data_IF_541275569946
#
_entry.id   IF_541275569946
#
_cell.length_a   1.000
_cell.length_b   1.000
_cell.length_c   1.000
_cell.angle_alpha   90.00
_cell.angle_beta   90.00
_cell.angle_gamma   90.00
#
_symmetry.space_group_name_H-M   'P 1'
#
loop_
_entity.id
_entity.type
_entity.pdbx_description
1 polymer ?
#
# COMPACT_ATOMS: atom_id res chain seq x y z
N UNK A 1 -48.96 -41.50 -15.24
CA UNK A 1 -49.99 -40.40 -15.87
C UNK A 1 -49.59 -38.98 -16.25
N UNK A 2 -48.59 -39.04 -17.19
CA UNK A 2 -48.59 -39.04 -18.70
C UNK A 2 -48.83 -37.34 -18.73
N UNK A 3 -48.03 -36.76 -19.23
CA UNK A 3 -47.51 -35.68 -19.92
C UNK A 3 -46.86 -35.97 -20.78
N UNK A 4 -46.99 -36.50 -22.15
CA UNK A 4 -46.87 -36.30 -23.40
C UNK A 4 -45.13 -36.09 -23.50
N UNK A 5 -44.47 -37.08 -23.91
CA UNK A 5 -44.69 -38.20 -25.23
C UNK A 5 -44.71 -37.16 -26.26
N UNK A 6 -43.67 -36.64 -27.17
CA UNK A 6 -43.76 -36.94 -28.30
C UNK A 6 -42.40 -36.37 -28.94
N UNK A 7 -41.35 -37.51 -28.76
CA UNK A 7 -40.15 -37.73 -29.40
C UNK A 7 -40.33 -38.22 -30.58
N UNK A 8 -39.69 -37.86 -31.78
CA UNK A 8 -39.55 -38.54 -32.90
C UNK A 8 -40.01 -38.33 -34.10
N UNK A 9 -39.89 -38.58 -35.59
CA UNK A 9 -38.76 -38.96 -36.21
C UNK A 9 -39.31 -37.91 -37.44
N UNK A 10 -38.30 -37.42 -38.39
CA UNK A 10 -37.71 -37.77 -39.49
C UNK A 10 -38.19 -38.79 -40.53
N UNK A 11 -39.10 -38.18 -41.18
CA UNK A 11 -38.70 -38.55 -43.06
C UNK A 11 -38.98 -37.05 -43.54
N UNK A 12 -38.74 -37.07 -44.33
CA UNK A 12 -38.41 -37.79 -45.82
C UNK A 12 -37.61 -36.63 -47.09
N UNK A 13 -37.04 -37.96 -47.61
CA UNK A 13 -36.54 -37.59 -49.21
C UNK A 13 -35.85 -36.70 -49.82
N UNK A 14 -34.49 -37.46 -49.95
CA UNK A 14 -33.63 -37.91 -51.52
C UNK A 14 -33.20 -36.60 -52.54
N UNK A 15 -32.61 -36.93 -53.07
CA UNK A 15 -31.91 -36.07 -54.75
C UNK A 15 -30.65 -35.64 -53.83
N UNK A 16 -29.31 -35.98 -54.93
CA UNK A 16 -28.88 -36.44 -55.87
C UNK A 16 -27.70 -36.56 -56.54
N UNK A 17 -26.81 -37.68 -56.87
CA UNK A 17 -25.48 -37.32 -57.49
C UNK A 17 -24.90 -36.23 -58.27
N UNK A 18 -23.83 -35.80 -58.44
CA UNK A 18 -22.98 -35.15 -59.61
C UNK A 18 -21.81 -34.54 -58.81
N UNK A 19 -20.53 -35.39 -59.45
CA UNK A 19 -19.24 -35.14 -60.15
C UNK A 19 -18.76 -33.65 -60.01
N UNK A 20 -17.70 -33.39 -60.02
CA UNK A 20 -16.62 -33.06 -60.70
C UNK A 20 -15.33 -32.38 -59.88
N UNK A 21 -14.33 -33.33 -60.51
CA UNK A 21 -12.74 -32.83 -59.98
C UNK A 21 -11.67 -31.62 -60.31
N UNK A 22 -10.91 -31.16 -59.60
CA UNK A 22 -9.92 -30.57 -60.29
C UNK A 22 -9.54 -28.78 -60.03
N UNK A 23 -8.74 -29.01 -58.43
CA UNK A 23 -7.66 -27.91 -59.23
C UNK A 23 -7.49 -26.88 -59.28
N UNK A 24 -6.78 -25.53 -58.72
CA UNK A 24 -5.41 -25.46 -57.89
C UNK A 24 -5.25 -24.11 -57.53
N UNK A 25 -4.42 -23.80 -57.01
CA UNK A 25 -3.76 -22.07 -56.96
C UNK A 25 -4.32 -21.27 -56.10
N UNK A 26 -3.43 -21.12 -54.66
CA UNK A 26 -3.41 -19.45 -54.29
C UNK A 26 -3.33 -19.49 -52.75
N UNK A 27 -1.67 -19.23 -52.27
CA UNK A 27 -1.25 -18.90 -51.01
C UNK A 27 -2.02 -17.29 -51.04
N UNK A 28 -2.36 -16.96 -49.86
CA UNK A 28 -2.51 -15.49 -49.31
C UNK A 28 -1.99 -15.95 -47.54
N UNK A 29 -0.78 -15.93 -47.94
CA UNK A 29 -0.52 -15.17 -46.96
C UNK A 29 -1.16 -14.40 -45.74
N UNK A 30 -2.04 -14.50 -44.63
CA UNK A 30 -2.29 -13.21 -43.74
C UNK A 30 -0.59 -13.67 -42.70
N UNK A 31 0.09 -12.43 -43.31
CA UNK A 31 0.63 -11.69 -42.42
C UNK A 31 -0.27 -11.05 -41.34
N UNK A 32 -0.34 -11.56 -40.03
CA UNK A 32 -0.98 -10.46 -39.14
C UNK A 32 0.73 -10.40 -38.73
N UNK A 33 1.06 -9.08 -38.57
CA UNK A 33 1.69 -8.18 -38.45
C UNK A 33 1.94 -8.31 -36.38
N UNK A 34 2.19 -9.49 -35.78
CA UNK A 34 2.83 -9.21 -34.74
C UNK A 34 3.45 -7.98 -34.36
N UNK A 35 2.29 -6.80 -33.37
CA UNK A 35 3.00 -5.63 -33.04
C UNK A 35 3.78 -5.89 -32.06
N UNK A 36 5.16 -6.03 -32.41
CA UNK A 36 6.51 -5.96 -31.00
C UNK A 36 5.66 -4.96 -30.45
N UNK A 37 5.66 -5.36 -28.99
CA UNK A 37 4.90 -4.48 -27.78
C UNK A 37 6.01 -4.38 -27.22
N UNK A 38 7.38 -3.20 -27.29
CA UNK A 38 8.15 -2.59 -26.88
C UNK A 38 8.34 -3.41 -25.52
N UNK A 39 9.50 -3.83 -25.28
CA UNK A 39 9.98 -4.77 -23.85
C UNK A 39 9.62 -3.68 -22.73
N UNK A 40 9.12 -4.20 -21.35
CA UNK A 40 8.82 -3.21 -20.45
C UNK A 40 10.17 -2.45 -19.81
N UNK A 41 11.04 -1.60 -20.21
CA UNK A 41 12.02 -0.90 -19.72
C UNK A 41 12.56 -1.72 -18.57
N UNK A 42 13.54 -2.11 -18.38
CA UNK A 42 14.75 -2.24 -17.04
C UNK A 42 14.42 -1.16 -16.23
N UNK A 43 14.25 -1.43 -15.30
CA UNK A 43 14.15 -0.99 -13.62
C UNK A 43 15.18 0.24 -13.93
N UNK A 44 14.83 1.25 -13.62
CA UNK A 44 15.95 2.78 -13.89
C UNK A 44 17.10 2.08 -12.86
N UNK A 45 18.46 2.10 -13.09
CA UNK A 45 19.93 1.92 -12.16
C UNK A 45 19.65 2.46 -11.26
N UNK A 46 19.99 2.24 -10.01
CA UNK A 46 20.12 2.98 -8.72
C UNK A 46 21.21 3.78 -8.88
N UNK A 47 21.34 5.11 -8.41
CA UNK A 47 22.27 6.34 -8.56
C UNK A 47 23.52 5.56 -7.96
N UNK A 48 24.53 6.15 -8.55
CA UNK A 48 25.99 6.42 -8.32
C UNK A 48 26.08 6.46 -6.44
N UNK A 49 25.05 7.68 -6.18
CA UNK A 49 24.75 7.83 -4.89
C UNK A 49 23.68 8.45 -4.76
N UNK A 50 23.05 8.04 -3.56
CA UNK A 50 21.55 8.05 -3.54
C UNK A 50 21.92 9.69 -2.78
N UNK A 51 20.68 10.27 -3.02
CA UNK A 51 20.61 11.89 -3.18
C UNK A 51 19.77 12.22 -2.03
N UNK A 52 18.54 11.39 -1.67
CA UNK A 52 16.94 11.37 -0.76
C UNK A 52 17.36 10.60 0.02
N UNK A 53 17.46 11.20 1.70
CA UNK A 53 17.48 10.27 2.77
C UNK A 53 16.02 9.89 2.70
N UNK A 54 15.46 8.41 3.56
CA UNK A 54 14.78 8.01 3.74
C UNK A 54 14.76 7.38 5.25
N UNK A 55 14.12 8.26 6.07
CA UNK A 55 13.70 7.74 7.40
C UNK A 55 12.50 6.78 8.06
N UNK A 56 12.66 5.91 8.72
CA UNK A 56 11.58 5.29 8.61
C UNK A 56 12.24 4.14 10.18
N UNK A 57 11.59 4.29 11.16
CA UNK A 57 11.70 3.45 12.48
C UNK A 57 10.36 2.89 12.60
N UNK A 58 10.73 1.40 12.77
CA UNK A 58 9.21 0.60 13.27
C UNK A 58 8.81 0.90 14.69
N UNK A 59 9.65 1.26 15.80
CA UNK A 59 9.03 2.18 17.20
C UNK A 59 7.88 3.07 17.03
N UNK A 60 8.44 4.15 16.03
CA UNK A 60 7.32 4.95 15.51
C UNK A 60 5.62 4.21 15.03
N UNK A 61 5.00 3.11 14.88
CA UNK A 61 3.92 2.48 14.84
C UNK A 61 3.73 1.72 16.23
N UNK A 62 4.37 2.08 17.18
CA UNK A 62 3.86 1.81 18.83
C UNK A 62 2.63 2.49 18.99
N UNK A 63 2.81 4.28 18.59
CA UNK A 63 1.42 4.92 18.57
C UNK A 63 0.30 4.48 18.08
N UNK A 64 -0.26 4.25 18.80
CA UNK A 64 -2.06 3.48 18.79
C UNK A 64 -3.21 4.09 19.41
N UNK A 65 -4.30 4.05 18.95
CA UNK A 65 -5.18 4.12 19.76
C UNK A 65 -5.70 2.94 19.99
N UNK A 66 -6.25 3.04 21.70
CA UNK A 66 -6.79 2.03 22.72
C UNK A 66 -8.04 1.98 22.53
N UNK A 67 -8.92 2.93 22.23
CA UNK A 67 -10.37 3.12 22.45
C UNK A 67 -10.88 2.98 21.23
N UNK A 68 -10.91 3.50 20.36
CA UNK A 68 -11.07 3.67 18.82
C UNK A 68 -10.26 3.04 17.70
N UNK A 69 -10.85 1.94 17.37
CA UNK A 69 -10.21 1.01 16.42
C UNK A 69 -10.38 1.78 15.11
N UNK A 70 -11.32 2.51 15.24
CA UNK A 70 -11.82 3.16 13.70
C UNK A 70 -11.26 4.48 13.35
N UNK A 71 -10.80 4.90 14.47
CA UNK A 71 -9.64 6.29 13.97
C UNK A 71 -8.53 6.50 12.60
N UNK A 72 -8.84 7.68 11.87
CA UNK A 72 -7.89 7.17 10.88
C UNK A 72 -6.67 7.58 10.91
N UNK A 73 -5.86 8.08 12.14
CA UNK A 73 -4.70 7.88 12.40
C UNK A 73 -4.72 6.47 13.25
N UNK A 74 -4.14 5.99 12.51
CA UNK A 74 -3.79 4.34 12.92
C UNK A 74 -1.72 3.96 12.41
N UNK A 75 -1.36 3.20 13.42
CA UNK A 75 0.03 2.74 13.14
C UNK A 75 0.50 1.77 11.63
N UNK A 76 -0.30 1.58 11.18
CA UNK A 76 -0.86 0.79 9.29
C UNK A 76 -0.10 1.86 8.37
N UNK A 77 -0.24 3.19 8.84
CA UNK A 77 -0.12 4.68 7.92
C UNK A 77 1.51 4.15 7.44
N UNK A 78 2.53 3.84 8.52
CA UNK A 78 3.76 4.42 8.20
C UNK A 78 4.63 2.76 7.17
N UNK A 79 3.98 1.35 7.74
CA UNK A 79 4.31 0.42 6.85
C UNK A 79 3.75 0.60 6.06
N UNK A 80 2.66 0.61 5.13
CA UNK A 80 1.94 1.08 4.06
C UNK A 80 2.28 1.90 2.82
N UNK A 81 2.89 3.27 3.95
CA UNK A 81 3.50 3.93 3.01
C UNK A 81 5.05 2.96 2.28
N UNK A 82 5.58 2.51 3.68
CA UNK A 82 7.09 2.17 3.18
C UNK A 82 6.60 1.85 2.29
N UNK A 83 5.93 0.73 2.14
CA UNK A 83 5.76 -1.03 1.28
C UNK A 83 5.52 -0.66 0.13
N UNK A 84 4.28 0.12 -0.02
CA UNK A 84 4.59 1.53 -1.48
C UNK A 84 5.66 1.58 -2.33
N UNK A 85 6.35 2.27 -1.23
CA UNK A 85 7.67 3.05 -2.08
C UNK A 85 8.54 1.79 -2.17
N UNK A 86 8.73 0.77 -1.50
CA UNK A 86 9.22 -0.20 -2.05
C UNK A 86 8.88 -1.10 -3.34
N UNK A 87 7.36 -1.15 -3.63
CA UNK A 87 7.10 -1.50 -4.48
C UNK A 87 7.60 -0.99 -5.71
N UNK A 88 7.95 -0.07 -5.68
CA UNK A 88 8.10 0.91 -6.73
C UNK A 88 8.84 1.20 -6.87
N UNK A 89 10.32 0.68 -6.33
CA UNK A 89 11.48 0.13 -6.35
C UNK A 89 12.03 1.99 -5.60
N UNK A 90 11.48 2.48 -5.07
CA UNK A 90 11.72 4.39 -4.53
C UNK A 90 12.83 4.35 -3.41
N UNK A 91 12.10 3.24 -2.76
CA UNK A 91 12.79 2.78 -1.26
C UNK A 91 14.21 2.87 -0.93
N UNK A 92 14.81 1.86 -2.27
CA UNK A 92 16.26 1.54 -2.95
C UNK A 92 16.64 2.49 -3.60
N UNK A 93 16.27 3.16 -4.21
CA UNK A 93 17.18 4.73 -4.39
C UNK A 93 17.72 5.41 -3.39
N UNK A 94 17.11 5.43 -2.45
CA UNK A 94 17.26 6.31 -1.27
C UNK A 94 18.21 6.02 -0.06
N UNK A 95 18.49 6.60 0.75
CA UNK A 95 19.97 6.33 1.59
C UNK A 95 19.10 6.21 2.94
N UNK A 96 18.82 5.18 2.86
CA UNK A 96 18.14 4.64 4.93
C UNK A 96 18.96 5.51 5.80
N UNK A 97 18.45 6.60 6.83
CA UNK A 97 18.66 7.62 7.40
C UNK A 97 17.99 6.80 8.94
N UNK A 98 18.72 6.33 9.73
CA UNK A 98 18.33 6.25 11.14
C UNK A 98 17.44 7.67 11.62
N UNK A 99 16.44 6.94 12.30
CA UNK A 99 16.14 8.17 13.30
C UNK A 99 16.65 8.47 14.75
N UNK A 100 16.55 9.23 15.24
CA UNK A 100 16.95 9.33 16.63
C UNK A 100 16.62 10.19 17.25
N UNK A 101 16.05 9.79 18.52
CA UNK A 101 14.65 10.77 19.48
C UNK A 101 15.43 12.27 19.57
N UNK A 102 14.33 13.38 19.48
CA UNK A 102 14.77 14.88 19.45
C UNK A 102 14.81 15.24 21.09
N UNK A 103 16.23 15.58 21.28
CA UNK A 103 16.14 16.30 22.09
C UNK A 103 15.63 17.24 23.58
N UNK A 104 14.96 17.19 24.68
CA UNK A 104 14.69 18.62 24.99
C UNK A 104 14.83 20.02 24.79
N UNK A 105 16.00 19.88 24.34
CA UNK A 105 16.51 21.43 23.80
C UNK A 105 15.64 21.60 22.45
N UNK A 106 15.94 20.69 21.41
CA UNK A 106 15.22 20.74 20.10
C UNK A 106 13.78 21.05 20.12
N UNK A 107 12.92 20.00 21.09
CA UNK A 107 11.50 20.16 21.60
C UNK A 107 11.38 21.56 21.40
N UNK A 108 12.16 22.38 22.80
CA UNK A 108 11.85 23.84 23.52
C UNK A 108 11.95 24.74 22.39
N UNK A 109 12.74 24.48 21.20
CA UNK A 109 12.75 25.63 20.13
C UNK A 109 11.51 25.86 19.71
N UNK A 110 10.16 24.74 20.21
CA UNK A 110 9.27 25.39 19.29
C UNK A 110 7.73 24.81 20.45
N UNK A 111 8.27 24.64 21.39
CA UNK A 111 7.17 23.97 22.26
C UNK A 111 7.72 24.88 23.97
N UNK A 112 6.69 25.13 24.56
CA UNK A 112 7.10 25.60 25.87
C UNK A 112 7.72 24.32 27.22
N UNK A 113 8.84 25.21 28.24
CA UNK A 113 9.15 23.68 29.32
C UNK A 113 8.44 23.55 29.82
N UNK A 114 6.60 24.03 29.94
CA UNK A 114 5.77 22.97 30.62
C UNK A 114 5.29 21.70 30.00
N UNK A 115 4.79 22.38 28.26
CA UNK A 115 4.36 21.04 27.48
C UNK A 115 4.95 20.12 27.19
N UNK A 116 6.62 20.24 27.10
CA UNK A 116 7.48 19.28 27.17
C UNK A 116 7.58 18.11 28.33
N UNK A 117 7.79 18.84 29.79
CA UNK A 117 7.83 17.82 30.97
C UNK A 117 5.85 17.55 31.10
N UNK A 118 5.00 17.82 30.82
CA UNK A 118 3.85 17.46 30.33
C UNK A 118 3.86 16.12 29.94
N UNK A 119 4.19 16.24 28.82
CA UNK A 119 4.18 14.95 27.59
C UNK A 119 5.57 13.91 28.12
N UNK A 120 6.58 14.47 28.75
CA UNK A 120 7.18 13.41 29.07
C UNK A 120 6.54 12.36 30.09
N UNK A 121 5.59 12.67 30.69
CA UNK A 121 4.72 11.76 31.80
C UNK A 121 4.56 10.73 31.33
N UNK A 122 3.62 11.11 30.24
CA UNK A 122 2.73 9.78 29.39
C UNK A 122 2.89 8.40 29.41
N UNK A 123 4.35 8.03 28.82
CA UNK A 123 4.38 6.33 29.63
C UNK A 123 4.75 6.59 30.54
N UNK A 124 4.37 6.79 31.86
CA UNK A 124 3.79 6.33 33.06
C UNK A 124 2.41 6.41 33.41
N UNK A 125 1.43 7.24 32.49
CA UNK A 125 -0.28 7.17 32.85
C UNK A 125 -0.61 5.95 32.53
N UNK A 126 -1.57 6.15 33.62
CA UNK A 126 -2.79 4.84 33.38
C UNK A 126 -3.92 5.14 31.97
N UNK A 127 -4.48 4.07 31.28
CA UNK A 127 -5.05 4.43 30.08
C UNK A 127 -6.25 5.33 30.48
N UNK A 128 -6.78 5.36 31.76
CA UNK A 128 -8.00 6.38 32.19
C UNK A 128 -7.45 8.06 31.88
N UNK A 129 -6.14 8.09 33.20
CA UNK A 129 -5.53 9.00 32.49
C UNK A 129 -4.82 9.48 31.58
N UNK A 130 -4.47 8.69 30.32
CA UNK A 130 -4.29 9.19 29.09
C UNK A 130 -5.27 9.52 28.13
N UNK A 131 -6.38 9.23 28.52
CA UNK A 131 -7.83 9.24 27.84
C UNK A 131 -8.36 11.18 28.93
N UNK A 132 -7.86 11.03 29.42
CA UNK A 132 -8.52 11.95 29.98
C UNK A 132 -7.87 13.16 29.50
N UNK A 133 -6.29 12.87 29.60
CA UNK A 133 -5.52 13.87 28.90
C UNK A 133 -5.60 14.41 27.55
N UNK A 134 -5.84 13.58 26.34
CA UNK A 134 -6.29 13.33 25.59
C UNK A 134 -7.40 13.95 24.98
N UNK A 135 -8.35 14.04 26.01
CA UNK A 135 -9.53 15.03 25.94
C UNK A 135 -9.42 16.46 26.21
N UNK A 136 -8.11 17.06 26.76
CA UNK A 136 -7.98 18.17 26.81
C UNK A 136 -7.82 18.72 25.66
N UNK A 137 -7.56 17.77 24.39
CA UNK A 137 -7.14 18.47 23.07
C UNK A 137 -8.26 18.00 22.63
N UNK A 138 -8.34 18.91 20.86
CA UNK A 138 -9.44 18.22 20.23
C UNK A 138 -8.39 17.55 19.60
N UNK A 139 -9.23 16.05 19.05
CA UNK A 139 -8.89 15.58 17.71
C UNK A 139 -7.93 14.43 17.93
N UNK A 140 -7.28 14.29 19.67
CA UNK A 140 -5.89 13.53 19.48
C UNK A 140 -6.31 12.39 20.82
N UNK A 141 -5.68 11.24 20.74
CA UNK A 141 -5.45 10.54 21.64
C UNK A 141 -4.21 10.22 21.89
N UNK A 142 -4.09 9.48 23.00
CA UNK A 142 -2.47 8.96 23.52
C UNK A 142 -2.36 7.52 23.99
N UNK A 143 -1.62 7.01 23.83
CA UNK A 143 -1.00 5.89 24.29
C UNK A 143 0.42 6.20 25.10
N UNK A 144 0.69 4.82 25.99
CA UNK A 144 2.44 4.88 27.02
C UNK A 144 3.37 5.50 25.92
N UNK A 145 3.37 4.83 24.48
CA UNK A 145 4.29 5.66 23.55
C UNK A 145 4.42 6.64 22.89
N UNK A 146 3.52 7.75 22.79
CA UNK A 146 2.94 8.54 22.23
C UNK A 146 4.33 9.44 22.56
N UNK A 147 4.83 9.91 23.71
CA UNK A 147 5.88 10.74 23.46
C UNK A 147 7.26 10.51 22.68
N UNK A 148 7.53 8.67 23.13
CA UNK A 148 8.68 8.18 22.55
C UNK A 148 8.70 8.22 21.19
N UNK A 149 7.83 8.15 20.12
CA UNK A 149 7.30 8.07 18.94
C UNK A 149 7.53 9.57 18.28
N UNK A 150 7.04 10.72 19.12
CA UNK A 150 6.55 11.69 18.92
C UNK A 150 8.39 12.44 18.60
N UNK A 151 9.27 11.99 19.62
CA UNK A 151 10.32 12.36 19.72
C UNK A 151 11.36 11.62 18.84
N UNK A 152 11.22 10.34 18.16
CA UNK A 152 11.64 10.16 17.16
C UNK A 152 11.29 10.33 15.60
N UNK A 153 10.26 10.73 15.41
CA UNK A 153 9.23 11.50 14.40
C UNK A 153 10.34 13.19 14.22
N UNK A 154 9.88 13.67 15.49
CA UNK A 154 11.04 14.99 15.49
C UNK A 154 12.54 15.05 15.02
N UNK A 155 13.02 14.24 15.55
CA UNK A 155 14.40 14.13 15.77
C UNK A 155 14.59 13.81 14.27
N UNK A 156 13.57 12.65 13.65
CA UNK A 156 13.37 12.12 12.24
C UNK A 156 13.82 13.64 11.07
N UNK A 157 12.97 14.64 11.28
CA UNK A 157 12.64 15.24 10.77
C UNK A 157 13.93 16.49 10.63
#
# INVERSE_FOLDING_TARGET
>A
EEREEEEEEEEEEEEEAGERENEDEGDEDEEELEGEGNPPEPPPEPPSRARVGLVYDPRMEEHRNTWDSQHPEAPQRLPRVLQRLQELGLAQRCLPVPARPASHRQLRACHTRAHVRALSRVPALSPRALRALSQRYPSLYLCPQSFTCARLAAGGA
#
